data_IF_510086394656
#
_entry.id   IF_510086394656
#
_cell.length_a   1.000
_cell.length_b   1.000
_cell.length_c   1.000
_cell.angle_alpha   90.00
_cell.angle_beta   90.00
_cell.angle_gamma   90.00
#
_symmetry.space_group_name_H-M   'P 1'
#
loop_
_entity.id
_entity.type
_entity.pdbx_description
1 polymer ?
#
# COMPACT_ATOMS: atom_id res chain seq x y z
N UNK A 1 9.17 3.63 33.57
CA UNK A 1 9.73 3.01 34.58
C UNK A 1 8.75 2.41 35.10
N UNK A 2 7.33 3.02 35.01
CA UNK A 2 6.17 2.26 35.85
C UNK A 2 5.95 0.95 34.96
N UNK A 3 6.36 0.65 33.81
CA UNK A 3 5.56 -1.20 33.48
C UNK A 3 6.90 -2.04 32.64
N UNK A 4 7.98 -1.55 33.02
CA UNK A 4 9.38 -2.21 32.51
C UNK A 4 9.89 -3.72 33.62
N UNK A 5 9.68 -3.23 34.74
CA UNK A 5 9.29 -4.33 35.46
C UNK A 5 8.42 -5.47 35.44
N UNK A 6 7.30 -5.11 35.49
CA UNK A 6 6.55 -6.16 35.53
C UNK A 6 6.23 -6.56 33.81
N UNK A 7 6.47 -5.75 32.86
CA UNK A 7 6.57 -6.60 31.27
C UNK A 7 7.72 -7.21 31.20
N UNK A 8 9.01 -7.05 31.94
CA UNK A 8 9.84 -8.13 31.62
C UNK A 8 9.34 -9.49 32.93
N UNK A 9 9.21 -9.41 34.08
CA UNK A 9 8.89 -10.51 34.86
C UNK A 9 7.53 -11.48 33.74
N UNK A 10 6.86 -10.64 33.51
CA UNK A 10 5.88 -11.63 32.53
C UNK A 10 6.36 -11.70 31.27
N UNK A 11 6.89 -11.49 30.64
CA UNK A 11 8.19 -11.95 29.21
C UNK A 11 8.97 -13.72 30.32
N UNK A 12 9.40 -13.17 30.75
CA UNK A 12 10.02 -14.38 31.55
C UNK A 12 9.61 -15.34 31.89
N UNK A 13 8.70 -15.16 32.39
CA UNK A 13 7.25 -15.84 33.15
C UNK A 13 6.76 -17.51 31.89
N UNK A 14 6.70 -16.28 30.65
CA UNK A 14 6.29 -16.88 29.73
C UNK A 14 7.68 -18.11 28.93
N UNK A 15 8.62 -18.56 29.46
CA UNK A 15 9.92 -18.94 29.14
C UNK A 15 9.04 -20.31 29.18
N UNK A 16 9.11 -21.29 30.49
CA UNK A 16 8.90 -22.32 30.71
C UNK A 16 7.65 -22.64 29.89
N UNK A 17 7.02 -22.19 29.40
CA UNK A 17 6.05 -22.57 28.24
C UNK A 17 6.53 -22.52 26.68
N UNK A 18 7.91 -21.60 26.31
CA UNK A 18 7.60 -21.83 25.35
C UNK A 18 9.05 -22.83 25.17
N UNK A 19 9.66 -23.20 26.27
CA UNK A 19 10.51 -24.06 26.17
C UNK A 19 10.01 -25.50 26.24
N UNK A 20 8.26 -26.03 26.57
CA UNK A 20 7.64 -26.97 26.00
C UNK A 20 7.79 -27.16 24.60
N UNK A 21 7.76 -26.16 24.35
CA UNK A 21 6.95 -26.18 22.41
C UNK A 21 8.44 -26.40 21.75
N UNK A 22 9.99 -26.35 22.15
CA UNK A 22 11.16 -26.04 21.98
C UNK A 22 11.71 -24.87 21.73
N UNK A 23 11.34 -23.99 22.03
CA UNK A 23 11.43 -22.59 21.62
C UNK A 23 12.26 -21.75 23.04
N UNK A 24 13.83 -21.59 22.59
CA UNK A 24 14.33 -21.36 23.98
C UNK A 24 14.22 -19.65 23.60
N UNK A 25 14.05 -18.99 25.14
CA UNK A 25 13.78 -17.53 25.22
C UNK A 25 15.07 -16.60 25.70
N UNK A 26 15.37 -15.62 24.43
CA UNK A 26 16.37 -14.15 24.46
C UNK A 26 15.31 -13.72 24.83
N UNK A 27 15.50 -12.46 25.68
CA UNK A 27 14.98 -11.27 25.76
C UNK A 27 15.89 -10.53 25.97
N UNK A 28 15.72 -9.47 25.13
CA UNK A 28 16.84 -8.24 25.00
C UNK A 28 15.54 -6.58 25.39
N UNK A 29 16.06 -6.19 25.49
CA UNK A 29 15.57 -4.70 25.92
C UNK A 29 16.33 -3.61 25.00
N UNK A 30 15.49 -2.93 24.56
CA UNK A 30 16.23 -1.52 23.80
C UNK A 30 15.68 -0.57 23.92
N UNK A 31 16.44 0.18 25.31
CA UNK A 31 16.12 1.38 25.79
C UNK A 31 16.60 2.55 24.85
N UNK A 32 15.27 3.39 24.28
CA UNK A 32 15.54 4.36 23.22
C UNK A 32 15.91 5.85 23.77
N UNK A 33 17.02 5.90 24.64
CA UNK A 33 17.51 7.27 25.30
C UNK A 33 15.96 7.56 26.67
N UNK A 34 15.66 6.82 27.33
CA UNK A 34 14.56 6.96 28.42
C UNK A 34 15.69 7.65 29.33
N UNK A 35 15.08 8.74 29.95
CA UNK A 35 15.20 10.02 31.05
C UNK A 35 14.89 9.31 32.43
N UNK A 36 14.57 8.45 32.44
CA UNK A 36 13.75 7.87 34.16
C UNK A 36 14.80 7.14 34.31
N UNK A 37 14.68 6.20 35.37
CA UNK A 37 15.06 4.52 36.01
C UNK A 37 15.02 3.82 34.81
N UNK A 38 14.76 3.61 33.64
CA UNK A 38 14.24 2.64 32.77
C UNK A 38 15.53 1.22 32.89
N UNK A 39 16.65 2.16 32.68
CA UNK A 39 17.47 1.63 32.34
C UNK A 39 18.04 0.52 33.64
N UNK A 40 17.78 1.53 34.79
CA UNK A 40 18.74 1.38 36.15
C UNK A 40 17.97 -0.12 36.41
N UNK A 41 16.54 -0.45 36.22
CA UNK A 41 15.56 -1.34 36.34
C UNK A 41 15.95 -2.78 35.84
N UNK A 42 15.94 -2.36 34.58
CA UNK A 42 16.43 -3.69 33.52
C UNK A 42 17.40 -4.41 33.79
N UNK A 43 19.03 -3.75 34.02
CA UNK A 43 20.16 -3.69 34.83
C UNK A 43 19.72 -4.64 35.88
N UNK A 44 18.55 -5.15 36.74
CA UNK A 44 18.74 -5.92 37.90
C UNK A 44 18.53 -7.03 37.30
N UNK A 45 18.20 -7.62 36.16
CA UNK A 45 17.68 -8.80 35.96
C UNK A 45 19.14 -9.15 34.90
N UNK A 46 19.40 -10.38 35.31
CA UNK A 46 21.50 -10.57 34.70
C UNK A 46 20.64 -11.33 33.31
N UNK A 47 19.89 -11.97 33.50
CA UNK A 47 19.34 -12.61 31.83
C UNK A 47 19.05 -11.94 30.88
N UNK A 48 18.33 -10.81 31.17
CA UNK A 48 17.90 -9.72 30.34
C UNK A 48 19.69 -9.04 29.88
N UNK A 49 19.31 -9.06 28.39
CA UNK A 49 20.52 -8.14 27.61
C UNK A 49 19.73 -6.68 27.54
N UNK A 50 20.39 -5.97 28.19
CA UNK A 50 20.30 -4.33 27.89
C UNK A 50 20.90 -3.67 26.72
N UNK A 51 19.91 -3.12 25.83
CA UNK A 51 20.93 -2.20 24.98
C UNK A 51 20.70 -0.84 24.54
N UNK A 52 21.30 0.52 25.20
CA UNK A 52 20.75 2.00 25.21
C UNK A 52 20.99 2.68 23.82
N UNK A 53 20.50 3.02 23.31
CA UNK A 53 20.55 4.63 22.52
C UNK A 53 20.63 5.68 23.25
N UNK A 54 21.73 6.56 22.78
CA UNK A 54 22.09 8.06 23.11
C UNK A 54 22.54 8.64 21.98
N UNK A 55 22.18 9.75 21.47
CA UNK A 55 20.42 10.12 21.61
C UNK A 55 19.70 8.86 21.25
N UNK A 56 17.58 9.33 21.37
CA UNK A 56 16.98 8.92 20.95
C UNK A 56 16.99 8.94 19.55
N UNK A 57 16.54 7.41 18.70
CA UNK A 57 16.24 7.11 17.77
C UNK A 57 15.32 6.58 17.34
N UNK A 58 14.41 6.59 17.87
CA UNK A 58 12.79 6.28 17.35
C UNK A 58 12.45 5.00 17.48
N UNK A 59 11.11 4.70 17.48
CA UNK A 59 10.63 3.67 17.86
C UNK A 59 11.41 1.97 16.66
N UNK A 60 11.05 2.51 15.54
CA UNK A 60 11.93 1.42 14.44
C UNK A 60 13.09 1.51 14.86
N UNK A 61 13.95 2.45 14.68
CA UNK A 61 15.47 2.13 15.49
C UNK A 61 15.65 1.56 16.35
N UNK A 62 15.00 1.63 17.39
CA UNK A 62 15.06 0.28 18.77
C UNK A 62 14.59 -0.86 18.39
N UNK A 63 13.41 -1.33 17.51
CA UNK A 63 13.17 -2.73 17.07
C UNK A 63 14.17 -3.12 16.23
N UNK A 64 14.94 -2.66 15.29
CA UNK A 64 16.07 -2.69 14.43
C UNK A 64 17.21 -3.15 15.13
N UNK A 65 17.72 -2.41 15.77
CA UNK A 65 18.90 -2.85 16.95
C UNK A 65 18.11 -3.87 17.68
N UNK A 66 17.51 -4.01 18.27
CA UNK A 66 17.36 -5.98 19.12
C UNK A 66 17.09 -6.79 17.94
N UNK A 67 16.66 -6.67 16.54
CA UNK A 67 16.79 -7.39 15.61
C UNK A 67 18.08 -7.89 15.39
N UNK A 68 18.70 -7.15 15.06
CA UNK A 68 20.23 -6.89 14.87
C UNK A 68 21.05 -8.16 15.58
N UNK A 69 20.86 -7.33 17.41
CA UNK A 69 21.97 -7.80 18.53
C UNK A 69 20.83 -9.18 18.69
N UNK A 70 19.76 -10.07 18.20
CA UNK A 70 18.61 -11.32 18.60
C UNK A 70 19.70 -12.08 17.89
N UNK A 71 19.82 -13.49 19.07
CA UNK A 71 20.58 -14.76 17.78
C UNK A 71 19.43 -15.43 17.59
N UNK A 72 18.31 -15.79 17.78
CA UNK A 72 17.31 -16.87 17.95
C UNK A 72 16.97 -16.55 15.99
N UNK A 73 15.96 -17.99 15.95
CA UNK A 73 15.71 -18.14 14.17
C UNK A 73 14.29 -17.49 14.32
N UNK A 74 13.48 -17.40 14.84
CA UNK A 74 12.55 -16.46 15.75
C UNK A 74 12.40 -14.76 16.02
N UNK A 75 11.83 -14.06 15.51
CA UNK A 75 11.65 -12.79 16.23
C UNK A 75 10.31 -12.19 16.62
N UNK A 76 10.39 -11.89 18.10
CA UNK A 76 9.67 -11.51 18.75
C UNK A 76 9.65 -10.20 19.07
N UNK A 77 8.44 -8.94 19.12
CA UNK A 77 8.73 -7.88 19.73
C UNK A 77 7.29 -7.67 20.66
N UNK A 78 6.88 -6.49 21.63
CA UNK A 78 6.00 -6.21 21.88
C UNK A 78 6.30 -4.82 22.73
N UNK A 79 5.25 -4.12 22.91
CA UNK A 79 5.49 -2.26 23.72
C UNK A 79 5.75 -2.40 24.74
N UNK A 80 6.59 -2.03 25.56
CA UNK A 80 6.91 -2.03 26.98
C UNK A 80 5.56 -1.37 27.89
N UNK A 81 4.99 -0.96 27.18
CA UNK A 81 3.95 0.26 28.12
C UNK A 81 2.63 -0.96 28.32
N UNK A 82 2.65 -2.36 28.60
CA UNK A 82 1.50 -2.88 29.32
C UNK A 82 0.08 -3.33 28.60
N UNK A 83 0.17 -2.68 27.37
CA UNK A 83 -1.18 -2.93 26.53
C UNK A 83 -1.41 -4.48 25.58
N UNK A 84 -0.13 -5.02 25.95
CA UNK A 84 0.11 -6.32 25.12
C UNK A 84 0.26 -7.52 26.03
N UNK A 85 -0.52 -8.73 26.18
CA UNK A 85 0.10 -9.55 27.16
C UNK A 85 0.84 -10.93 26.50
N UNK A 86 2.27 -10.68 26.97
CA UNK A 86 3.28 -11.68 26.83
C UNK A 86 2.97 -13.32 26.67
N UNK A 87 1.75 -13.89 26.82
CA UNK A 87 1.43 -14.98 27.63
C UNK A 87 0.48 -15.48 25.91
N UNK A 88 0.86 -14.48 24.96
CA UNK A 88 -0.02 -14.75 23.98
C UNK A 88 1.18 -15.23 22.95
N UNK A 89 2.51 -14.99 23.37
CA UNK A 89 4.22 -15.79 22.41
C UNK A 89 3.85 -16.97 22.49
N UNK A 90 3.39 -17.89 22.95
CA UNK A 90 3.14 -19.60 23.08
C UNK A 90 2.54 -19.77 21.65
N UNK A 91 1.44 -19.34 21.92
CA UNK A 91 0.33 -19.27 20.05
C UNK A 91 0.80 -19.02 18.98
N UNK A 92 1.49 -17.77 19.51
CA UNK A 92 2.53 -17.62 18.26
C UNK A 92 3.16 -18.00 17.38
N UNK A 93 4.29 -18.54 18.35
CA UNK A 93 5.26 -19.59 17.79
C UNK A 93 4.47 -21.04 17.19
N UNK A 94 3.48 -21.39 18.38
CA UNK A 94 2.60 -22.43 17.57
C UNK A 94 2.20 -22.18 15.76
N UNK A 95 1.98 -21.53 15.71
CA UNK A 95 1.29 -20.67 14.26
C UNK A 95 2.36 -20.19 13.61
N UNK A 96 3.81 -19.80 13.90
CA UNK A 96 4.58 -19.99 12.70
C UNK A 96 5.04 -21.38 12.28
N UNK A 97 5.24 -22.50 13.40
CA UNK A 97 5.37 -23.81 13.12
C UNK A 97 4.29 -24.55 12.36
N UNK A 98 2.57 -23.99 12.43
CA UNK A 98 1.94 -23.98 11.05
C UNK A 98 1.88 -23.61 9.85
N UNK A 99 3.02 -22.85 9.90
CA UNK A 99 3.51 -22.57 8.23
C UNK A 99 3.39 -21.06 8.34
N UNK A 100 3.15 -20.18 9.57
CA UNK A 100 3.04 -19.00 9.27
C UNK A 100 4.40 -18.05 9.02
N UNK A 101 4.95 -17.20 8.24
CA UNK A 101 6.31 -16.35 8.33
C UNK A 101 5.60 -15.60 8.99
N UNK A 102 4.87 -14.40 9.31
CA UNK A 102 4.66 -13.23 10.23
C UNK A 102 3.16 -13.55 11.57
N UNK A 103 3.25 -13.52 12.46
CA UNK A 103 2.28 -13.57 12.85
C UNK A 103 1.83 -12.23 13.96
N UNK A 104 1.14 -11.34 13.96
CA UNK A 104 0.52 -10.45 14.43
C UNK A 104 -0.44 -9.91 15.84
N UNK A 105 -0.38 -10.07 16.93
CA UNK A 105 -1.35 -9.83 17.75
C UNK A 105 -2.49 -8.84 17.65
N UNK A 106 -3.76 -9.14 17.31
CA UNK A 106 -5.01 -8.52 17.08
C UNK A 106 -5.83 -7.76 17.74
N UNK A 107 -5.78 -6.59 18.08
CA UNK A 107 -6.39 -6.09 19.02
C UNK A 107 -7.50 -6.00 18.89
N UNK A 108 -8.17 -6.31 17.58
CA UNK A 108 -9.78 -5.70 17.36
C UNK A 108 -10.67 -7.17 16.86
N UNK A 109 -9.86 -8.35 16.84
CA UNK A 109 -10.23 -9.59 16.87
C UNK A 109 -11.24 -10.24 18.16
N UNK A 110 -10.50 -9.70 19.35
CA UNK A 110 -10.78 -10.32 20.25
C UNK A 110 -12.20 -9.63 21.37
N UNK A 111 -12.66 -10.65 21.45
CA UNK A 111 -14.21 -9.61 22.73
C UNK A 111 -13.41 -9.06 23.45
N UNK A 112 -12.65 -8.77 24.23
CA UNK A 112 -12.12 -7.95 25.58
C UNK A 112 -10.94 -6.50 25.01
N UNK A 113 -11.55 -6.03 24.45
CA UNK A 113 -10.48 -4.77 23.93
C UNK A 113 -11.18 -3.50 24.58
N UNK A 114 -10.03 -2.94 25.38
CA UNK A 114 -10.51 -1.71 25.84
C UNK A 114 -10.01 -0.71 24.76
N UNK A 115 -9.57 -0.63 23.73
CA UNK A 115 -9.22 0.62 22.60
C UNK A 115 -9.81 1.46 22.77
N UNK A 116 -9.52 2.63 22.78
CA UNK A 116 -10.13 4.12 22.76
C UNK A 116 -11.26 4.06 21.62
N UNK A 117 -12.03 4.88 21.12
CA UNK A 117 -12.86 4.96 19.76
C UNK A 117 -11.89 5.38 19.07
N UNK A 118 -11.15 6.40 19.01
CA UNK A 118 -10.62 7.17 18.17
C UNK A 118 -9.54 6.13 17.44
N UNK A 119 -8.81 5.25 18.31
CA UNK A 119 -8.01 4.74 17.63
C UNK A 119 -8.64 3.26 17.06
N UNK A 120 -9.30 2.97 17.67
CA UNK A 120 -10.63 2.05 16.82
C UNK A 120 -11.16 2.57 15.41
N UNK A 121 -11.33 3.70 15.36
CA UNK A 121 -11.45 4.27 14.01
C UNK A 121 -10.10 4.47 13.18
N UNK A 122 -9.42 5.01 13.69
CA UNK A 122 -8.02 5.34 13.10
C UNK A 122 -7.54 3.93 12.34
N UNK A 123 -7.34 3.25 13.17
CA UNK A 123 -6.92 1.59 13.03
C UNK A 123 -7.98 0.62 11.80
N UNK A 124 -9.19 0.88 11.68
CA UNK A 124 -10.31 0.43 10.70
C UNK A 124 -10.03 1.20 9.15
N UNK A 125 -9.68 2.40 9.23
CA UNK A 125 -8.90 3.20 8.34
C UNK A 125 -7.71 2.78 8.02
N UNK A 126 -6.70 2.73 8.35
CA UNK A 126 -5.34 1.89 7.92
C UNK A 126 -5.98 0.07 7.63
N UNK A 127 -6.53 0.02 8.24
CA UNK A 127 -6.69 -1.72 8.07
C UNK A 127 -7.04 -1.56 6.49
N UNK A 128 -8.46 -0.79 6.34
CA UNK A 128 -9.31 -0.84 5.29
C UNK A 128 -8.27 -0.50 4.19
N UNK A 129 -7.70 0.19 4.42
CA UNK A 129 -6.52 1.32 3.09
C UNK A 129 -5.19 0.26 2.88
N UNK A 130 -4.91 -0.64 3.52
CA UNK A 130 -4.02 -1.67 3.33
C UNK A 130 -4.41 -2.59 2.89
N UNK A 131 -5.76 -2.99 3.24
CA UNK A 131 -6.41 -4.40 2.69
C UNK A 131 -6.66 -3.83 1.10
N UNK A 132 -7.42 -2.67 0.56
CA UNK A 132 -7.47 -2.15 -0.45
C UNK A 132 -6.39 -1.93 -1.39
N UNK A 133 -5.25 -1.39 -1.34
CA UNK A 133 -4.00 -1.64 -1.66
C UNK A 133 -3.45 -2.62 -2.02
N UNK A 134 -3.04 -3.59 -0.94
CA UNK A 134 -2.46 -5.03 -1.19
C UNK A 134 -3.58 -6.04 -1.73
N UNK A 135 -4.85 -6.18 -2.17
CA UNK A 135 -5.96 -6.64 -2.19
C UNK A 135 -5.69 -7.91 -1.43
N UNK A 136 -5.34 -8.10 0.10
CA UNK A 136 -5.51 -9.41 1.30
C UNK A 136 -5.83 -8.49 2.50
N UNK A 137 -7.12 -9.43 3.25
CA UNK A 137 -7.12 -8.65 4.47
C UNK A 137 -6.20 -8.30 5.90
N UNK A 138 -6.19 -7.04 6.18
CA UNK A 138 -5.22 -7.12 7.37
C UNK A 138 -6.36 -6.43 8.07
N UNK A 139 -6.63 -6.97 9.19
CA UNK A 139 -7.20 -6.27 10.60
C UNK A 139 -6.81 -5.42 11.29
N UNK A 140 -5.61 -6.08 11.97
CA UNK A 140 -4.38 -5.07 12.66
C UNK A 140 -3.28 -3.66 11.94
N UNK A 141 -2.70 -3.53 11.14
CA UNK A 141 -1.84 -3.49 10.39
C UNK A 141 -1.00 -2.53 11.77
N UNK A 142 -0.98 -1.77 12.74
CA UNK A 142 -0.64 -1.21 13.55
C UNK A 142 -0.54 -2.02 15.17
N UNK A 143 -0.45 -3.01 15.31
CA UNK A 143 -0.38 -3.66 16.22
C UNK A 143 0.99 -3.91 16.31
N UNK A 144 1.33 -3.83 17.84
CA UNK A 144 2.69 -3.35 18.64
C UNK A 144 3.47 -5.07 18.80
N UNK A 145 2.41 -6.07 18.93
CA UNK A 145 3.09 -7.39 18.99
C UNK A 145 2.91 -8.20 18.22
N UNK A 146 4.61 -9.01 17.66
CA UNK A 146 4.52 -9.93 16.82
C UNK A 146 5.75 -10.82 16.91
N UNK A 147 5.06 -11.92 16.31
CA UNK A 147 6.34 -12.70 15.70
C UNK A 147 6.70 -13.18 14.35
N UNK A 148 7.86 -13.29 14.16
CA UNK A 148 8.61 -13.89 12.46
C UNK A 148 9.06 -14.52 12.81
N UNK A 149 9.95 -15.26 11.27
CA UNK A 149 11.19 -15.49 11.00
C UNK A 149 12.06 -15.06 11.04
N UNK A 150 12.86 -14.83 11.13
CA UNK A 150 14.40 -14.19 11.49
C UNK A 150 14.63 -14.28 9.23
N UNK A 151 14.17 -15.36 8.72
CA UNK A 151 14.59 -15.59 7.22
C UNK A 151 13.75 -14.52 6.72
N UNK A 152 12.37 -14.05 7.15
CA UNK A 152 11.24 -13.06 6.67
C UNK A 152 12.27 -11.66 6.95
N UNK A 153 12.85 -10.95 7.15
CA UNK A 153 13.00 -10.19 8.18
C UNK A 153 14.24 -9.69 6.74
N UNK A 154 14.45 -10.06 5.37
CA UNK A 154 15.75 -9.72 4.81
C UNK A 154 14.12 -9.18 3.67
N UNK A 155 13.67 -9.77 3.51
CA UNK A 155 12.13 -9.48 2.40
C UNK A 155 11.27 -8.31 3.38
N UNK A 156 10.98 -7.80 4.57
CA UNK A 156 10.69 -6.94 5.02
C UNK A 156 11.19 -5.28 5.21
N UNK A 157 12.61 -6.28 4.79
CA UNK A 157 13.65 -4.43 4.93
C UNK A 157 13.17 -3.92 3.76
N UNK A 158 13.86 -2.46 3.32
CA UNK A 158 14.03 -1.54 4.56
C UNK A 158 12.52 -1.11 5.14
N UNK A 159 13.06 -1.27 6.57
CA UNK A 159 11.91 -0.61 7.80
C UNK A 159 12.12 0.66 8.24
N UNK A 160 11.43 1.42 8.39
CA UNK A 160 11.35 3.28 8.95
C UNK A 160 12.32 3.04 10.15
N UNK A 161 12.37 4.28 10.96
CA UNK A 161 12.56 4.65 12.11
C UNK A 161 11.59 4.90 12.90
N UNK A 162 10.64 5.25 12.79
CA UNK A 162 9.63 6.04 13.43
C UNK A 162 8.64 4.88 13.60
N UNK A 163 7.02 5.33 14.30
CA UNK A 163 5.94 5.11 14.75
C UNK A 163 5.19 4.57 13.39
N UNK A 164 5.70 4.72 12.56
CA UNK A 164 5.14 4.10 11.03
C UNK A 164 5.41 2.47 10.76
N UNK A 165 6.63 2.46 11.68
CA UNK A 165 7.23 0.99 11.38
C UNK A 165 6.10 -0.23 11.25
N UNK A 166 5.15 -0.12 12.31
CA UNK A 166 4.55 -1.34 12.08
C UNK A 166 3.91 -1.38 10.97
N UNK A 167 2.94 -0.31 10.33
CA UNK A 167 2.20 -0.30 9.39
C UNK A 167 2.86 -0.80 8.16
N UNK A 168 4.27 -0.54 8.15
CA UNK A 168 5.03 -0.04 7.01
C UNK A 168 5.48 -2.02 7.09
N UNK A 169 5.88 -2.34 8.28
CA UNK A 169 6.09 -4.37 7.68
C UNK A 169 4.84 -4.91 7.77
N UNK A 170 3.42 -4.46 7.80
CA UNK A 170 2.39 -5.29 7.75
C UNK A 170 2.29 -4.75 6.20
N UNK A 171 2.02 -3.67 5.80
CA UNK A 171 2.12 -3.79 3.90
C UNK A 171 3.08 -4.51 3.65
N UNK A 172 4.32 -4.26 3.78
CA UNK A 172 5.43 -5.71 2.57
C UNK A 172 5.47 -6.74 3.07
N UNK A 173 4.84 -7.31 4.25
CA UNK A 173 4.66 -8.79 3.95
C UNK A 173 3.45 -9.31 3.23
N UNK A 174 2.64 -8.57 3.36
CA UNK A 174 1.67 -8.75 2.34
C UNK A 174 1.92 -8.66 1.10
N UNK A 175 2.79 -7.85 0.25
CA UNK A 175 2.99 -7.22 -0.65
C UNK A 175 3.83 -8.74 -1.40
N UNK A 176 4.98 -9.01 -0.98
CA UNK A 176 5.97 -9.67 -0.41
C UNK A 176 5.61 -11.08 -0.14
N UNK A 177 3.85 -11.41 -0.34
CA UNK A 177 3.55 -12.91 -0.11
C UNK A 177 3.55 -13.66 0.67
N UNK A 178 4.05 -12.84 2.12
CA UNK A 178 4.73 -13.53 3.27
C UNK A 178 3.00 -14.23 3.62
N UNK A 179 3.08 -15.20 4.46
CA UNK A 179 1.93 -16.12 5.35
C UNK A 179 1.88 -15.36 6.47
N UNK A 180 1.04 -13.93 6.41
CA UNK A 180 0.74 -13.20 7.16
C UNK A 180 -0.53 -13.81 8.32
N UNK A 181 -0.58 -13.91 9.32
CA UNK A 181 -1.40 -14.53 10.59
C UNK A 181 -1.88 -13.67 11.53
N UNK A 182 -3.22 -13.09 11.72
CA UNK A 182 -3.59 -12.11 12.80
C UNK A 182 -4.32 -13.16 14.25
N UNK A 183 -3.87 -13.48 15.16
CA UNK A 183 -4.62 -14.01 16.44
C UNK A 183 -4.89 -13.01 16.79
N UNK A 184 -6.01 -13.04 17.33
CA UNK A 184 -6.68 -12.19 18.25
C UNK A 184 -6.48 -12.37 19.93
N UNK A 185 -6.22 -11.03 20.29
CA UNK A 185 -5.50 -11.17 21.58
C UNK A 185 -6.64 -10.01 22.26
N UNK A 186 -6.41 -10.17 24.02
CA UNK A 186 -6.52 -8.87 24.11
C UNK A 186 -5.83 -7.70 24.56
N UNK A 187 -6.30 -6.44 25.03
CA UNK A 187 -5.81 -5.45 24.60
C UNK A 187 -5.84 -4.53 25.95
N UNK A 188 -5.08 -4.39 26.83
CA UNK A 188 -5.30 -4.04 28.19
C UNK A 188 -4.74 -2.36 28.07
N UNK A 189 -5.44 -1.38 28.99
CA UNK A 189 -5.21 0.15 29.40
C UNK A 189 -3.68 0.31 29.56
N UNK A 190 -3.34 1.33 28.26
CA UNK A 190 -1.73 1.64 28.55
C UNK A 190 -1.65 2.08 29.71
N UNK A 191 -0.53 1.90 30.32
CA UNK A 191 0.31 2.55 31.78
C UNK A 191 0.93 3.61 30.96
N UNK A 192 0.76 5.17 31.41
CA UNK A 192 1.18 6.10 30.75
C UNK A 192 0.87 6.99 29.50
N UNK A 193 1.90 8.08 29.00
CA UNK A 193 1.14 9.17 28.48
C UNK A 193 1.67 8.33 26.49
N UNK A 194 0.43 8.39 26.05
CA UNK A 194 1.04 8.29 24.48
C UNK A 194 1.66 9.23 23.75
N UNK A 195 2.75 9.22 22.90
CA UNK A 195 3.56 10.01 22.60
C UNK A 195 2.79 10.35 21.37
N UNK A 196 1.94 9.72 20.72
CA UNK A 196 1.90 9.74 19.28
C UNK A 196 0.65 10.79 19.33
N UNK A 197 0.58 11.08 18.18
CA UNK A 197 0.05 12.51 17.52
C UNK A 197 -1.08 12.45 16.88
N UNK A 198 -2.55 12.12 17.30
CA UNK A 198 -3.30 11.53 16.44
C UNK A 198 -3.26 12.13 14.27
N UNK A 199 -3.47 12.89 14.73
CA UNK A 199 -2.83 14.29 13.28
C UNK A 199 -1.88 13.73 12.47
N UNK A 200 -0.86 13.92 13.22
CA UNK A 200 0.64 14.21 12.71
C UNK A 200 0.99 12.70 12.62
N UNK A 201 1.22 12.09 13.02
CA UNK A 201 1.39 10.41 13.18
C UNK A 201 0.25 9.93 12.10
N UNK A 202 -1.10 9.89 11.65
CA UNK A 202 -1.98 9.57 11.08
C UNK A 202 -1.46 9.83 9.29
N UNK A 203 -0.92 11.14 9.53
CA UNK A 203 -0.77 11.57 8.14
C UNK A 203 0.59 10.79 7.28
N UNK A 204 1.91 10.68 8.58
CA UNK A 204 2.69 10.00 8.21
C UNK A 204 2.28 8.78 8.09
N UNK A 205 1.75 7.90 8.38
CA UNK A 205 1.03 6.51 8.44
C UNK A 205 0.47 6.41 7.21
N UNK A 206 -0.21 7.27 6.68
CA UNK A 206 -1.10 7.75 5.37
C UNK A 206 -0.14 7.67 4.27
N UNK A 207 0.81 8.59 4.21
CA UNK A 207 1.58 8.68 2.80
C UNK A 207 2.73 7.00 3.10
N UNK A 208 3.12 7.16 4.05
CA UNK A 208 3.98 5.67 4.13
C UNK A 208 3.43 4.52 3.13
N UNK A 209 1.59 4.10 3.74
CA UNK A 209 1.15 3.01 3.10
C UNK A 209 1.13 3.27 1.56
N UNK A 210 0.77 4.64 1.39
CA UNK A 210 0.56 4.79 -0.45
C UNK A 210 1.99 4.41 -0.51
N UNK A 211 2.81 5.24 -0.19
CA UNK A 211 4.25 4.96 -0.77
C UNK A 211 4.44 3.87 -1.20
N UNK A 212 4.28 2.73 -0.17
CA UNK A 212 4.69 1.69 -0.02
C UNK A 212 4.04 0.62 -1.01
N UNK A 213 2.60 1.23 -1.03
CA UNK A 213 1.88 0.31 -1.94
C UNK A 213 1.90 0.60 -3.44
N UNK A 214 2.58 2.10 -3.63
CA UNK A 214 3.05 2.50 -4.98
C UNK A 214 4.41 1.54 -5.76
N UNK A 215 5.45 1.24 -4.56
CA UNK A 215 6.06 0.96 -4.79
C UNK A 215 5.83 -0.73 -5.24
N UNK A 216 5.14 -1.29 -4.73
CA UNK A 216 5.04 -3.17 -5.16
C UNK A 216 3.78 -2.79 -6.65
N UNK A 217 2.71 -2.05 -6.21
CA UNK A 217 1.81 -2.28 -6.99
C UNK A 217 1.50 -0.81 -7.05
N UNK A 218 1.92 -0.04 -8.50
CA UNK A 218 0.94 1.54 -8.56
C UNK A 218 0.31 0.93 -9.55
N UNK A 219 -0.19 0.12 -9.79
CA UNK A 219 -1.50 0.07 -10.86
C UNK A 219 -2.49 -0.11 -10.37
N UNK A 220 -2.78 -0.29 -8.69
CA UNK A 220 -3.56 -0.78 -7.91
C UNK A 220 -4.70 0.81 -7.27
N UNK A 221 -3.59 1.47 -6.92
CA UNK A 221 -4.06 2.79 -6.11
C UNK A 221 -4.21 3.85 -7.27
N UNK A 222 -3.03 4.35 -8.53
CA UNK A 222 -3.53 5.26 -9.70
C UNK A 222 -4.27 4.96 -10.11
N UNK A 223 -4.66 3.30 -11.12
CA UNK A 223 -5.61 2.71 -11.73
C UNK A 223 -7.60 2.97 -10.99
N UNK A 224 -7.06 2.34 -9.79
CA UNK A 224 -8.27 2.68 -8.78
C UNK A 224 -8.92 4.23 -8.77
N UNK A 225 -8.17 5.15 -8.57
CA UNK A 225 -8.32 6.45 -8.57
C UNK A 225 -9.08 7.08 -10.18
N UNK A 226 -7.65 6.53 -11.11
CA UNK A 226 -7.95 7.06 -12.42
C UNK A 226 -9.42 6.48 -12.85
N UNK A 227 -9.41 4.90 -12.66
CA UNK A 227 -11.02 4.57 -13.60
C UNK A 227 -11.84 5.46 -12.58
N UNK A 228 -12.33 5.62 -11.64
CA UNK A 228 -13.11 6.15 -10.67
C UNK A 228 -13.38 7.57 -11.10
N UNK A 229 -12.00 8.28 -11.32
CA UNK A 229 -12.43 10.39 -12.17
C UNK A 229 -12.93 10.08 -13.89
N UNK A 230 -12.47 8.63 -14.40
CA UNK A 230 -12.67 8.64 -16.35
C UNK A 230 -14.41 8.31 -15.96
N UNK A 231 -15.04 7.30 -14.68
CA UNK A 231 -16.02 7.44 -14.62
C UNK A 231 -16.99 8.44 -14.25
N UNK A 232 -16.76 9.14 -13.93
CA UNK A 232 -17.52 10.31 -12.81
C UNK A 232 -17.47 11.19 -14.15
N UNK A 233 -16.22 11.69 -14.71
CA UNK A 233 -16.38 12.42 -16.25
C UNK A 233 -16.89 12.02 -17.09
N UNK A 234 -16.92 11.16 -17.47
CA UNK A 234 -18.08 9.63 -18.21
C UNK A 234 -19.35 10.32 -18.03
N UNK A 235 -20.13 10.08 -16.85
CA UNK A 235 -21.24 10.23 -16.39
C UNK A 235 -21.82 11.37 -16.52
N UNK A 236 -20.71 12.87 -15.96
CA UNK A 236 -20.70 13.67 -16.59
C UNK A 236 -21.33 14.59 -17.96
N UNK A 237 -20.65 13.92 -18.98
CA UNK A 237 -20.37 13.54 -20.51
C UNK A 237 -21.93 13.37 -20.67
N UNK A 238 -21.86 11.98 -20.36
CA UNK A 238 -23.19 11.13 -20.82
C UNK A 238 -24.33 12.08 -20.50
N UNK A 239 -24.69 13.08 -19.21
CA UNK A 239 -25.66 13.81 -18.55
C UNK A 239 -25.93 15.10 -19.89
N UNK A 240 -24.92 15.68 -20.07
CA UNK A 240 -24.80 16.89 -21.33
C UNK A 240 -25.28 16.02 -23.28
N UNK A 241 -24.65 14.79 -22.82
CA UNK A 241 -25.28 14.38 -24.17
C UNK A 241 -26.91 14.31 -24.58
N UNK A 242 -27.52 13.60 -22.77
CA UNK A 242 -28.73 13.76 -22.96
C UNK A 242 -29.68 15.03 -23.20
N UNK A 243 -29.19 16.14 -22.72
CA UNK A 243 -29.39 17.56 -22.15
C UNK A 243 -29.76 17.97 -23.84
N UNK A 244 -28.79 17.22 -24.86
CA UNK A 244 -28.68 17.71 -26.07
C UNK A 244 -29.85 16.91 -26.80
N UNK A 245 -29.53 16.16 -26.62
CA UNK A 245 -30.97 14.91 -27.00
C UNK A 245 -31.78 15.56 -26.77
N UNK A 246 -32.66 16.21 -26.08
CA UNK A 246 -33.86 16.71 -25.57
C UNK A 246 -34.36 17.86 -25.65
N UNK A 247 -33.37 18.65 -27.13
CA UNK A 247 -32.94 19.90 -27.44
C UNK A 247 -32.87 21.21 -26.82
N UNK A 248 -31.98 20.87 -25.55
CA UNK A 248 -31.15 21.74 -25.06
C UNK A 248 -30.16 22.19 -25.61
N UNK A 249 -29.85 23.52 -26.44
CA UNK A 249 -28.97 23.98 -27.58
C UNK A 249 -27.73 24.90 -27.12
N UNK A 250 -28.57 25.75 -25.90
CA UNK A 250 -27.42 26.61 -25.62
C UNK A 250 -26.98 26.06 -24.12
N UNK A 251 -25.72 26.46 -23.86
CA UNK A 251 -25.76 26.16 -21.77
C UNK A 251 -25.75 27.84 -21.65
N UNK A 252 -26.20 27.54 -20.38
CA UNK A 252 -25.72 28.47 -19.62
C UNK A 252 -24.05 28.49 -18.79
N UNK A 253 -23.86 29.43 -17.97
CA UNK A 253 -22.16 29.36 -17.22
C UNK A 253 -22.14 28.15 -16.33
N UNK A 254 -22.73 27.50 -15.43
CA UNK A 254 -22.93 26.62 -15.08
C UNK A 254 -22.42 25.30 -15.71
N UNK A 255 -23.68 25.26 -17.28
CA UNK A 255 -23.40 24.38 -17.78
C UNK A 255 -22.44 23.99 -18.54
N UNK A 256 -21.33 25.15 -19.23
CA UNK A 256 -19.97 24.87 -19.40
C UNK A 256 -19.35 24.72 -18.37
N UNK A 257 -18.99 25.24 -17.31
CA UNK A 257 -18.09 24.67 -16.35
C UNK A 257 -18.58 23.06 -16.05
N UNK A 258 -19.48 22.82 -16.63
CA UNK A 258 -20.03 21.13 -16.09
C UNK A 258 -19.11 20.61 -17.48
N UNK A 259 -19.09 20.99 -18.69
CA UNK A 259 -18.52 20.40 -19.20
C UNK A 259 -16.94 20.38 -19.36
N UNK A 260 -16.37 21.33 -18.62
CA UNK A 260 -15.30 21.89 -18.33
C UNK A 260 -14.47 21.03 -17.61
N UNK A 261 -15.40 20.53 -16.45
CA UNK A 261 -15.23 19.20 -15.41
C UNK A 261 -15.34 18.12 -15.77
N UNK A 262 -16.40 17.81 -16.91
CA UNK A 262 -16.58 16.17 -17.44
C UNK A 262 -14.51 15.96 -18.58
N UNK A 263 -14.46 16.82 -19.13
CA UNK A 263 -13.22 16.77 -19.61
C UNK A 263 -12.16 16.62 -19.12
N UNK A 264 -11.80 17.09 -18.14
CA UNK A 264 -10.80 17.37 -16.88
C UNK A 264 -10.67 16.39 -16.42
N UNK A 265 -11.95 15.55 -15.75
CA UNK A 265 -11.72 14.25 -15.09
C UNK A 265 -11.63 13.32 -15.81
N UNK A 266 -12.22 13.34 -17.29
CA UNK A 266 -12.03 12.49 -18.26
C UNK A 266 -10.85 12.14 -18.27
N UNK A 267 -9.97 13.17 -18.72
CA UNK A 267 -8.71 13.43 -19.24
C UNK A 267 -7.42 13.05 -18.00
N UNK A 268 -7.63 13.49 -16.79
CA UNK A 268 -7.04 12.83 -15.81
C UNK A 268 -7.11 11.36 -15.16
N UNK A 269 -8.24 10.75 -15.30
CA UNK A 269 -8.94 10.03 -14.88
C UNK A 269 -8.02 8.75 -15.70
N UNK A 270 -7.99 8.99 -17.35
CA UNK A 270 -7.15 8.44 -18.18
C UNK A 270 -5.71 8.48 -18.19
N UNK A 271 -5.29 9.32 -17.65
CA UNK A 271 -4.02 9.74 -17.52
C UNK A 271 -3.15 9.13 -16.19
N UNK A 272 -4.19 9.19 -14.80
CA UNK A 272 -3.68 7.99 -14.08
C UNK A 272 -3.59 6.97 -14.34
N UNK A 273 -5.00 6.29 -14.82
CA UNK A 273 -5.05 5.02 -15.11
C UNK A 273 -4.05 4.52 -16.14
N UNK A 274 -3.81 4.61 -16.92
CA UNK A 274 -2.51 4.35 -18.42
C UNK A 274 -0.98 4.52 -17.15
N UNK A 275 -0.93 5.69 -16.74
CA UNK A 275 0.26 5.88 -15.79
C UNK A 275 0.40 4.74 -14.42
N UNK A 276 -1.01 4.20 -14.19
CA UNK A 276 -0.97 3.12 -13.23
C UNK A 276 -0.65 2.21 -14.04
N UNK A 277 -1.11 2.03 -14.46
CA UNK A 277 0.00 0.77 -16.10
C UNK A 277 0.97 0.48 -15.96
N UNK A 278 2.07 1.75 -16.51
CA UNK A 278 3.08 1.63 -17.07
C UNK A 278 4.08 1.86 -15.97
N UNK A 279 3.48 2.45 -14.84
CA UNK A 279 4.47 2.05 -13.64
C UNK A 279 4.57 0.58 -13.11
N UNK A 280 3.66 -0.10 -13.22
CA UNK A 280 3.06 -1.59 -13.14
C UNK A 280 4.83 -2.66 -14.00
N UNK A 281 4.58 -2.16 -14.96
CA UNK A 281 5.53 -2.26 -15.95
C UNK A 281 7.11 -2.13 -15.36
N UNK A 282 7.08 -0.65 -15.06
CA UNK A 282 8.57 -0.22 -14.48
C UNK A 282 8.69 -0.98 -13.20
N UNK A 283 7.88 -1.28 -12.25
CA UNK A 283 8.20 -1.69 -11.06
C UNK A 283 8.92 -2.99 -11.02
N UNK A 284 7.67 -3.92 -12.34
CA UNK A 284 8.32 -5.30 -12.13
C UNK A 284 9.35 -5.22 -12.77
N UNK A 285 10.17 -4.75 -13.76
CA UNK A 285 11.54 -4.66 -14.56
C UNK A 285 12.75 -4.20 -13.31
N UNK A 286 12.38 -3.14 -12.72
CA UNK A 286 13.08 -3.13 -11.35
C UNK A 286 13.34 -4.48 -10.24
N UNK A 287 12.32 -4.94 -9.82
CA UNK A 287 12.12 -6.00 -9.09
C UNK A 287 12.91 -7.40 -10.19
N UNK A 288 13.14 -7.51 -11.02
CA UNK A 288 13.16 -8.72 -11.72
C UNK A 288 11.91 -9.67 -11.71
N UNK A 289 11.06 -8.97 -11.68
CA UNK A 289 9.93 -10.04 -11.46
C UNK A 289 8.70 -9.96 -12.64
N UNK A 290 8.07 -11.11 -12.46
CA UNK A 290 6.74 -11.41 -13.79
C UNK A 290 5.99 -10.17 -13.93
N UNK A 291 5.98 -9.16 -14.85
CA UNK A 291 4.48 -8.10 -14.70
C UNK A 291 3.37 -8.80 -14.14
N UNK A 292 3.08 -8.35 -13.22
CA UNK A 292 1.61 -8.53 -12.64
C UNK A 292 0.72 -7.98 -13.35
N UNK A 293 0.11 -9.01 -14.36
CA UNK A 293 -1.16 -8.26 -15.65
C UNK A 293 -2.20 -8.04 -14.96
N UNK A 294 -2.79 -6.83 -15.06
CA UNK A 294 -4.35 -6.32 -14.36
C UNK A 294 -4.21 -5.96 -12.97
N UNK A 295 -5.26 -4.93 -12.78
CA UNK A 295 -5.70 -4.01 -11.64
C UNK A 295 -5.37 -5.18 -10.52
N UNK A 296 -5.99 -6.21 -10.50
CA UNK A 296 -6.25 -7.45 -9.59
C UNK A 296 -5.54 -8.65 -9.78
N UNK A 297 -4.14 -8.07 -10.55
CA UNK A 297 -2.71 -9.46 -10.74
C UNK A 297 -3.65 -10.81 -11.22
N UNK A 298 -4.35 -10.23 -12.15
CA UNK A 298 -5.33 -11.22 -13.76
C UNK A 298 -5.92 -10.25 -14.80
N UNK A 299 -5.25 -10.48 -15.48
CA UNK A 299 -6.08 -10.12 -16.72
C UNK A 299 -7.35 -9.91 -16.79
N UNK A 300 -8.15 -8.84 -17.04
CA UNK A 300 -9.66 -9.57 -17.44
C UNK A 300 -9.79 -9.67 -18.97
N UNK A 301 -8.74 -8.82 -19.55
CA UNK A 301 -8.78 -9.87 -20.90
C UNK A 301 -7.74 -10.21 -21.62
N UNK A 302 -7.79 -11.08 -22.94
CA UNK A 302 -6.74 -11.46 -23.24
C UNK A 302 -6.61 -11.52 -24.77
N UNK A 303 -6.44 -11.41 -25.54
CA UNK A 303 -4.60 -10.11 -25.04
C UNK A 303 -5.23 -9.32 -24.00
N UNK A 304 -4.06 -8.76 -22.99
CA UNK A 304 -4.40 -7.50 -22.13
C UNK A 304 -4.96 -6.35 -22.48
N UNK A 305 -5.21 -5.36 -22.14
CA UNK A 305 -6.08 -4.89 -22.59
C UNK A 305 -4.82 -3.24 -23.02
N UNK A 306 -3.93 -3.21 -22.53
CA UNK A 306 -2.72 -2.34 -22.84
C UNK A 306 -2.03 -2.93 -24.23
N UNK A 307 -1.90 -3.79 -24.97
CA UNK A 307 -1.75 -4.21 -26.46
C UNK A 307 -3.18 -3.78 -27.02
N UNK A 308 -4.05 -3.08 -26.95
CA UNK A 308 -5.26 -2.96 -27.61
C UNK A 308 -5.07 -0.96 -27.72
N UNK A 309 -3.87 -0.30 -27.00
CA UNK A 309 -3.83 0.79 -26.72
C UNK A 309 -3.57 2.03 -27.94
N UNK A 310 -2.57 1.15 -29.17
CA UNK A 310 -2.37 2.15 -30.03
C UNK A 310 -3.21 1.96 -31.07
N UNK A 311 -4.09 1.07 -31.61
CA UNK A 311 -4.98 0.64 -32.69
C UNK A 311 -6.36 1.62 -31.93
N UNK A 312 -6.61 1.67 -30.52
CA UNK A 312 -7.74 2.72 -29.86
C UNK A 312 -7.56 3.56 -29.96
N UNK A 313 -6.10 4.33 -29.65
CA UNK A 313 -5.45 5.49 -30.06
C UNK A 313 -5.85 5.77 -31.29
N UNK A 314 -5.23 5.22 -32.29
CA UNK A 314 -5.34 6.28 -33.64
C UNK A 314 -7.17 5.68 -33.76
N UNK A 315 -7.78 5.01 -34.01
CA UNK A 315 -8.90 5.43 -33.86
C UNK A 315 -9.51 6.66 -33.04
N UNK A 316 -9.45 6.90 -31.63
CA UNK A 316 -10.10 7.93 -30.85
C UNK A 316 -9.45 9.29 -32.25
N UNK A 317 -8.15 9.20 -32.15
CA UNK A 317 -7.66 10.00 -32.78
C UNK A 317 -8.74 10.70 -34.13
N UNK A 318 -8.58 9.58 -35.13
CA UNK A 318 -9.63 9.37 -36.17
C UNK A 318 -10.94 9.93 -35.97
N UNK A 319 -11.83 9.46 -35.08
CA UNK A 319 -13.10 9.97 -34.32
C UNK A 319 -13.19 11.05 -34.24
N UNK A 320 -12.13 11.62 -33.18
CA UNK A 320 -12.15 13.40 -32.67
C UNK A 320 -12.05 14.09 -34.33
N UNK A 321 -11.12 13.92 -35.20
CA UNK A 321 -10.45 14.90 -36.61
C UNK A 321 -12.08 14.54 -36.73
N UNK A 322 -12.72 13.47 -37.24
CA UNK A 322 -14.20 13.67 -38.03
C UNK A 322 -15.10 14.65 -37.50
N UNK A 323 -15.33 13.92 -35.89
CA UNK A 323 -15.56 15.22 -35.18
C UNK A 323 -15.13 17.01 -35.50
N UNK A 324 -14.37 17.09 -35.38
CA UNK A 324 -13.86 18.38 -35.57
C UNK A 324 -14.36 18.49 -37.11
N UNK A 325 -13.62 18.17 -38.05
CA UNK A 325 -13.95 18.32 -39.56
C UNK A 325 -15.59 18.79 -39.60
N UNK A 326 -16.57 17.76 -39.77
CA UNK A 326 -17.67 17.60 -39.10
C UNK A 326 -18.68 19.10 -38.37
N UNK A 327 -17.91 19.35 -37.13
CA UNK A 327 -17.90 20.93 -36.16
C UNK A 327 -17.73 21.80 -37.15
N UNK A 328 -16.76 22.05 -37.95
CA UNK A 328 -16.37 22.70 -39.14
C UNK A 328 -17.22 23.27 -40.30
N UNK A 329 -17.63 22.18 -40.86
CA UNK A 329 -18.34 22.05 -42.13
C UNK A 329 -19.58 22.84 -41.42
N UNK A 330 -20.27 22.43 -40.13
CA UNK A 330 -21.59 22.79 -39.84
C UNK A 330 -21.38 24.26 -39.28
N UNK A 331 -20.13 24.95 -38.86
CA UNK A 331 -19.78 26.04 -38.68
C UNK A 331 -20.16 26.55 -39.86
N UNK A 332 -19.54 26.55 -41.06
CA UNK A 332 -19.28 27.06 -42.29
C UNK A 332 -20.63 27.17 -43.10
N UNK A 333 -21.31 26.07 -42.48
CA UNK A 333 -23.07 26.37 -43.18
C UNK A 333 -23.99 26.96 -42.54
N UNK A 334 -23.63 28.05 -41.53
CA UNK A 334 -24.19 29.03 -40.96
C UNK A 334 -24.88 28.66 -39.54
N UNK A 335 -23.88 27.27 -38.54
CA UNK A 335 -24.58 26.78 -37.43
C UNK A 335 -23.66 27.91 -36.44
N UNK A 336 -24.42 28.59 -35.64
CA UNK A 336 -23.87 28.88 -34.57
C UNK A 336 -23.14 28.40 -33.61
N UNK A 337 -21.89 29.08 -33.23
CA UNK A 337 -20.76 28.08 -32.20
C UNK A 337 -21.62 27.70 -31.00
N UNK A 338 -22.33 27.95 -30.64
CA UNK A 338 -23.26 27.60 -29.19
C UNK A 338 -23.87 26.23 -29.61
N UNK A 339 -24.10 25.74 -30.98
CA UNK A 339 -24.38 24.38 -31.04
C UNK A 339 -23.49 23.90 -31.85
N UNK A 340 -22.05 23.71 -31.64
CA UNK A 340 -20.98 23.41 -31.84
C UNK A 340 -20.33 22.51 -31.02
N UNK A 341 -20.50 23.66 -29.59
CA UNK A 341 -19.67 23.04 -28.47
C UNK A 341 -19.42 21.20 -27.97
N UNK A 342 -20.27 20.84 -28.57
CA UNK A 342 -20.41 19.10 -28.15
C UNK A 342 -19.53 18.19 -29.30
N UNK A 343 -19.44 18.78 -30.17
CA UNK A 343 -18.50 18.25 -31.24
C UNK A 343 -17.45 18.74 -31.12
N UNK A 344 -17.47 20.12 -30.83
CA UNK A 344 -15.67 20.24 -30.77
C UNK A 344 -15.07 20.04 -29.57
N UNK A 345 -15.87 19.87 -28.74
CA UNK A 345 -15.12 19.42 -27.49
C UNK A 345 -14.54 17.96 -26.87
N UNK A 346 -16.04 17.07 -27.65
CA UNK A 346 -15.33 15.58 -28.02
C UNK A 346 -14.97 15.38 -28.79
N UNK A 347 -14.52 16.22 -29.48
CA UNK A 347 -13.94 15.66 -30.69
C UNK A 347 -12.30 16.31 -30.11
N UNK A 348 -11.48 17.50 -29.35
CA UNK A 348 -10.49 17.47 -28.61
C UNK A 348 -10.06 16.63 -27.68
N UNK A 349 -11.17 16.25 -26.95
CA UNK A 349 -11.07 15.07 -26.13
C UNK A 349 -10.60 13.89 -26.27
N UNK A 350 -11.19 13.47 -27.71
CA UNK A 350 -10.98 12.15 -28.35
C UNK A 350 -9.29 12.27 -29.28
N UNK A 351 -9.15 13.57 -29.67
CA UNK A 351 -7.72 13.46 -30.35
C UNK A 351 -6.66 13.46 -28.46
N UNK A 352 -6.89 14.20 -27.95
CA UNK A 352 -6.07 14.09 -26.63
C UNK A 352 -5.66 13.08 -26.06
N UNK A 353 -6.83 11.95 -25.66
CA UNK A 353 -6.87 10.89 -25.15
C UNK A 353 -6.20 9.99 -26.17
N UNK A 354 -6.44 9.76 -27.61
CA UNK A 354 -5.85 9.28 -28.63
C UNK A 354 -4.44 9.26 -28.54
N UNK A 355 -3.73 10.63 -28.52
CA UNK A 355 -2.25 10.62 -28.69
C UNK A 355 -1.80 9.90 -27.49
N UNK A 356 -2.71 10.40 -26.29
CA UNK A 356 -2.13 9.63 -25.17
C UNK A 356 -1.98 8.46 -24.68
N UNK A 357 -3.17 7.17 -25.43
CA UNK A 357 -3.08 6.26 -25.48
C UNK A 357 -1.91 5.85 -26.56
N UNK A 358 -1.84 6.53 -27.31
CA UNK A 358 -0.56 6.06 -28.47
C UNK A 358 1.09 5.81 -27.58
N UNK A 359 0.94 7.34 -26.75
CA UNK A 359 1.92 7.40 -26.12
C UNK A 359 2.21 6.29 -24.72
N UNK A 360 1.71 6.19 -24.44
CA UNK A 360 1.50 5.25 -23.13
C UNK A 360 2.02 3.88 -23.79
N UNK A 361 1.28 3.71 -25.16
CA UNK A 361 1.28 1.78 -25.75
C UNK A 361 2.73 1.91 -25.91
N UNK A 362 3.33 3.05 -26.82
CA UNK A 362 4.95 2.85 -27.39
C UNK A 362 5.98 2.86 -25.74
N UNK A 363 5.36 3.60 -24.28
CA UNK A 363 6.02 3.53 -23.32
C UNK A 363 6.40 1.87 -23.31
N UNK A 364 5.01 1.30 -23.02
CA UNK A 364 5.28 0.28 -22.22
C UNK A 364 5.94 -1.21 -23.22
N UNK A 365 5.61 -0.82 -24.66
CA UNK A 365 5.86 -1.62 -25.66
C UNK A 365 7.94 -1.67 -25.43
N UNK A 366 8.00 -0.44 -24.90
CA UNK A 366 9.68 -0.42 -24.43
C UNK A 366 10.22 -0.89 -23.35
N UNK A 367 9.14 -1.07 -22.37
CA UNK A 367 9.43 -1.47 -20.80
C UNK A 367 9.54 -2.95 -21.04
N UNK A 368 8.24 -3.71 -21.91
CA UNK A 368 8.03 -5.12 -22.05
C UNK A 368 9.36 -5.72 -22.68
N UNK A 369 9.70 -5.15 -23.55
CA UNK A 369 11.10 -5.51 -24.65
C UNK A 369 12.14 -5.19 -23.21
N UNK A 370 12.12 -4.42 -22.88
CA UNK A 370 13.92 -4.08 -21.93
C UNK A 370 13.46 -5.20 -20.89
N UNK A 371 12.21 -5.66 -20.25
CA UNK A 371 12.14 -6.23 -19.29
C UNK A 371 12.48 -8.12 -19.91
N UNK A 372 11.76 -7.93 -20.88
CA UNK A 372 11.80 -9.26 -21.76
C UNK A 372 13.90 -10.13 -22.66
N UNK A 373 14.39 -8.28 -22.54
CA UNK A 373 15.96 -8.90 -22.69
C UNK A 373 16.43 -8.92 -21.79
N UNK A 374 16.03 -8.38 -20.13
CA UNK A 374 16.66 -8.37 -19.42
C UNK A 374 16.97 -10.24 -18.84
N UNK A 375 15.17 -10.49 -18.70
CA UNK A 375 15.44 -12.22 -18.79
C UNK A 375 16.28 -13.17 -19.24
N UNK A 376 16.16 -12.80 -20.96
CA UNK A 376 16.73 -13.45 -21.69
C UNK A 376 18.59 -13.34 -20.95
N UNK A 377 18.93 -12.25 -21.01
CA UNK A 377 20.55 -12.27 -20.23
C UNK A 377 20.78 -13.02 -19.61
N UNK A 378 19.71 -13.25 -18.38
CA UNK A 378 20.16 -13.83 -17.56
C UNK A 378 19.73 -15.08 -17.39
N UNK A 379 18.52 -15.89 -18.30
CA UNK A 379 18.47 -17.39 -18.91
C UNK A 379 19.89 -17.68 -19.66
N UNK A 380 20.22 -17.39 -20.26
CA UNK A 380 21.82 -17.12 -21.37
C UNK A 380 22.80 -17.66 -20.15
N UNK A 381 23.18 -16.75 -19.54
CA UNK A 381 24.09 -16.53 -18.27
C UNK A 381 23.81 -17.99 -17.52
N UNK A 382 22.80 -18.27 -16.78
CA UNK A 382 22.37 -19.17 -16.12
C UNK A 382 22.76 -20.56 -16.78
N UNK A 383 23.05 -20.57 -18.39
CA UNK A 383 23.02 -21.83 -19.49
C UNK A 383 24.50 -22.04 -19.46
N UNK A 384 24.94 -20.62 -19.49
CA UNK A 384 26.53 -21.21 -19.59
C UNK A 384 27.77 -21.51 -18.32
N UNK A 385 27.39 -21.38 -17.28
CA UNK A 385 27.28 -22.07 -15.65
C UNK A 385 26.74 -23.69 -15.50
N UNK A 386 26.19 -24.07 -16.40
CA UNK A 386 25.90 -25.39 -16.58
C UNK A 386 26.65 -26.38 -17.58
N UNK A 387 27.76 -25.19 -18.33
CA UNK A 387 28.48 -26.21 -19.45
C UNK A 387 30.04 -26.26 -18.92
#
# INVERSE_FOLDING_TARGET
EDSIAEIVERVLAVGPALEQRGVALELLVVDDGSKDRTAEIVRRYPTVRLLQHNPNRGYGAALKTGFCAATGDLLGFLDADGTYPPESFPAFCEAIFAGADVVVGSRRSGAESEMPLVRKVGNFIWATLVTALSGRPVVDPASGMRVFRREALTRLYPLPDGLNFTPVMSTRAVHEGLNLVELPMPYEERRGRSKLNVVRDGMRFLQTIIWTALTYNPARPLGGVGFGLFCLGAVIALVFVGLRLSGVTTLGPWGVAGIFAAMLLGLMGFDLFALGATFNYLVALFNKDVVQKGLFGRPIFDPPLDRHFGWMGLAAIGGGLVLGIVGLILGLSGWHIERLWLYLSAGAMLVVMGVQLDIFWVIMRVLEELSRREQLIQSDMEREYIC
#
